data_IF_179096582673
#
_entry.id   IF_179096582673
#
_cell.length_a   1.000
_cell.length_b   1.000
_cell.length_c   1.000
_cell.angle_alpha   90.00
_cell.angle_beta   90.00
_cell.angle_gamma   90.00
#
_symmetry.space_group_name_H-M   'P 1'
#
loop_
_entity.id
_entity.type
_entity.pdbx_description
1 polymer ?
#
# COMPACT_ATOMS: atom_id res chain seq x y z
N UNK A 1 -21.66 25.63 -0.69
CA UNK A 1 -21.00 25.07 -1.49
C UNK A 1 -20.91 23.44 -0.65
N UNK A 2 -21.27 22.49 -1.44
CA UNK A 2 -21.22 21.38 -0.38
C UNK A 2 -19.45 20.88 -1.03
N UNK A 3 -18.93 20.47 0.39
CA UNK A 3 -17.41 20.31 0.25
C UNK A 3 -17.82 18.57 0.50
N UNK A 4 -17.64 18.54 -0.96
CA UNK A 4 -17.84 16.77 -1.43
C UNK A 4 -16.15 16.65 -1.04
N UNK A 5 -16.22 16.28 0.76
CA UNK A 5 -14.52 15.48 0.85
C UNK A 5 -14.71 14.23 -0.54
N UNK A 6 -14.00 14.71 -1.36
CA UNK A 6 -13.93 13.40 -2.32
C UNK A 6 -12.76 12.79 -1.77
N UNK A 7 -12.61 11.60 -1.56
CA UNK A 7 -11.72 10.67 -1.35
C UNK A 7 -10.64 10.76 -2.17
N UNK A 8 -10.26 12.01 -2.79
CA UNK A 8 -8.94 11.96 -3.75
C UNK A 8 -7.31 11.63 -3.60
N UNK A 9 -7.24 10.78 -3.04
CA UNK A 9 -5.95 10.15 -2.36
C UNK A 9 -5.78 8.57 -2.50
N UNK A 10 -6.50 8.21 -2.90
CA UNK A 10 -6.53 6.67 -3.28
C UNK A 10 -5.81 6.23 -4.75
N UNK A 11 -4.58 5.07 -4.38
CA UNK A 11 -4.04 4.80 -2.81
C UNK A 11 -2.90 5.32 -2.12
N UNK A 12 -2.92 5.65 -1.08
CA UNK A 12 -1.96 5.81 -0.20
C UNK A 12 -0.92 4.99 -0.03
N UNK A 13 0.31 5.77 -0.77
CA UNK A 13 1.65 4.76 -0.57
C UNK A 13 2.65 4.63 0.44
N UNK A 14 2.85 3.84 1.23
CA UNK A 14 4.19 4.43 2.30
C UNK A 14 5.23 3.14 2.08
N UNK A 15 6.60 3.86 2.01
CA UNK A 15 7.95 2.96 2.35
C UNK A 15 8.49 3.62 3.61
N UNK A 16 8.84 2.61 3.96
CA UNK A 16 9.94 2.50 5.46
C UNK A 16 11.33 1.73 5.09
N UNK A 17 12.49 2.49 4.97
CA UNK A 17 13.74 1.65 5.12
C UNK A 17 13.68 0.83 6.81
N UNK A 18 14.33 -0.21 6.31
CA UNK A 18 14.06 -1.30 7.54
C UNK A 18 15.67 -2.01 7.71
N UNK A 19 16.45 -1.45 6.33
CA UNK A 19 17.76 -2.36 6.53
C UNK A 19 18.50 -1.93 5.35
N UNK A 20 20.06 -2.17 5.06
CA UNK A 20 20.46 -1.81 3.64
C UNK A 20 19.52 -2.73 2.77
N UNK A 21 19.29 -2.02 1.88
CA UNK A 21 18.39 -2.29 0.70
C UNK A 21 17.60 -3.09 1.08
N UNK A 22 16.90 -2.74 2.30
CA UNK A 22 15.51 -3.56 2.85
C UNK A 22 14.44 -2.63 3.31
N UNK A 23 13.68 -2.53 2.90
CA UNK A 23 12.41 -1.99 2.96
C UNK A 23 10.74 -2.61 3.16
N UNK A 24 10.12 -2.03 4.27
CA UNK A 24 8.89 -2.21 4.21
C UNK A 24 7.79 -1.33 3.27
N UNK A 25 6.85 -1.58 2.63
CA UNK A 25 6.26 -1.19 1.85
C UNK A 25 4.77 -1.47 2.60
N UNK A 26 3.98 -0.24 2.42
CA UNK A 26 2.35 -0.42 2.50
C UNK A 26 1.81 0.50 1.99
N UNK A 27 0.75 -0.42 1.64
CA UNK A 27 -0.48 0.27 0.75
C UNK A 27 -1.68 0.71 1.35
N UNK A 28 -2.81 1.69 1.43
CA UNK A 28 -3.94 1.66 1.99
C UNK A 28 -4.89 2.27 0.98
N UNK A 29 -6.05 1.89 0.72
CA UNK A 29 -6.80 2.24 -0.02
C UNK A 29 -8.61 2.55 0.69
N UNK A 30 -9.35 3.29 0.29
CA UNK A 30 -10.45 3.43 0.78
C UNK A 30 -11.26 2.76 0.06
N UNK A 31 -11.26 2.01 -1.23
CA UNK A 31 -12.18 1.04 -2.05
C UNK A 31 -11.56 -0.10 -2.64
N UNK A 32 -11.09 -0.86 -1.56
CA UNK A 32 -10.77 -2.21 -2.11
C UNK A 32 -11.98 -3.03 -2.62
N UNK A 33 -11.60 -3.84 -3.77
CA UNK A 33 -12.72 -4.59 -4.53
C UNK A 33 -12.16 -6.18 -3.95
N UNK A 34 -10.70 -6.05 -4.30
CA UNK A 34 -9.90 -7.62 -3.98
C UNK A 34 -8.69 -7.23 -3.68
N UNK A 35 -8.05 -8.38 -2.95
CA UNK A 35 -6.51 -8.24 -2.31
C UNK A 35 -5.58 -8.10 -3.85
N UNK A 36 -5.68 -8.88 -4.23
CA UNK A 36 -5.30 -8.75 -5.47
C UNK A 36 -4.32 -7.15 -6.28
N UNK A 37 -5.33 -6.57 -6.18
CA UNK A 37 -5.35 -4.76 -6.28
C UNK A 37 -4.29 -4.30 -5.42
N UNK A 38 -4.00 -4.45 -4.19
CA UNK A 38 -3.52 -4.39 -3.35
C UNK A 38 -2.13 -4.52 -3.64
N UNK A 39 -1.83 -5.86 -3.67
CA UNK A 39 -0.46 -6.46 -4.31
C UNK A 39 0.30 -5.88 -5.39
N UNK A 40 -0.71 -5.90 -6.78
CA UNK A 40 -0.48 -5.14 -7.88
C UNK A 40 0.40 -3.47 -7.25
N UNK A 41 -0.67 -2.79 -6.37
CA UNK A 41 0.07 -1.92 -5.71
C UNK A 41 1.08 -1.28 -5.47
N UNK A 42 1.49 -2.37 -4.15
CA UNK A 42 2.99 -2.87 -3.68
C UNK A 42 4.01 -3.31 -4.34
N UNK A 43 3.55 -3.57 -5.88
CA UNK A 43 4.41 -4.27 -6.45
C UNK A 43 4.59 -2.96 -7.28
N UNK A 44 3.99 -2.17 -7.50
CA UNK A 44 4.20 -1.34 -8.69
C UNK A 44 5.14 -0.07 -7.35
N UNK A 45 5.01 0.50 -6.23
CA UNK A 45 5.49 0.95 -5.26
C UNK A 45 7.02 0.48 -5.24
N UNK A 46 7.55 -1.53 -5.60
CA UNK A 46 8.47 -1.68 -5.57
C UNK A 46 9.13 -1.39 -6.23
N UNK A 47 8.55 -1.44 -7.21
CA UNK A 47 9.34 -1.07 -8.90
C UNK A 47 9.65 0.67 -8.59
N UNK A 48 9.05 1.48 -8.27
CA UNK A 48 9.41 2.82 -8.01
C UNK A 48 10.17 3.25 -7.00
N UNK A 49 10.65 2.26 -5.98
CA UNK A 49 11.63 2.16 -4.60
C UNK A 49 12.86 1.50 -5.14
N UNK A 50 13.05 0.47 -6.10
CA UNK A 50 13.98 -0.07 -6.75
C UNK A 50 14.41 -0.03 -7.63
N UNK A 51 14.79 1.05 -8.32
CA UNK A 51 15.13 1.70 -9.76
C UNK A 51 16.28 0.13 -10.16
N UNK A 52 17.28 -0.08 -9.64
CA UNK A 52 17.82 -1.56 -10.03
C UNK A 52 17.29 -2.50 -10.36
N UNK A 53 16.17 -2.76 -9.50
CA UNK A 53 14.99 -4.45 -9.13
C UNK A 53 14.49 -4.11 -8.36
N UNK A 54 13.21 -4.74 -8.03
CA UNK A 54 12.86 -5.12 -6.83
C UNK A 54 12.79 -6.84 -6.55
N UNK A 55 13.22 -7.44 -5.60
CA UNK A 55 13.11 -8.84 -5.04
C UNK A 55 11.84 -9.28 -4.98
N UNK A 56 11.63 -10.25 -4.52
CA UNK A 56 10.08 -10.74 -4.09
C UNK A 56 9.57 -9.83 -2.93
N UNK A 57 8.57 -9.62 -2.49
CA UNK A 57 7.47 -9.02 -2.33
C UNK A 57 7.72 -10.29 -0.27
N UNK A 58 7.68 -9.90 0.70
CA UNK A 58 8.08 -11.35 1.61
C UNK A 58 7.45 -10.82 2.76
N UNK A 59 6.61 -11.44 3.67
CA UNK A 59 6.14 -10.95 5.19
C UNK A 59 4.29 -10.30 4.66
N UNK A 60 4.03 -10.23 3.54
CA UNK A 60 2.84 -9.81 3.09
C UNK A 60 1.92 -10.20 4.51
N UNK A 61 1.31 -8.66 4.96
CA UNK A 61 -0.20 -8.93 6.14
C UNK A 61 -1.03 -7.86 5.61
N UNK A 62 -2.53 -8.19 6.08
CA UNK A 62 -3.00 -7.63 5.52
C UNK A 62 -3.56 -6.72 6.84
N UNK A 63 -3.59 -5.43 6.90
CA UNK A 63 -3.86 -4.20 8.04
C UNK A 63 -5.32 -3.83 7.67
N UNK A 64 -6.03 -3.18 8.82
CA UNK A 64 -6.64 -2.69 9.30
C UNK A 64 -6.61 -1.00 8.17
N UNK A 65 -7.21 -0.72 7.27
CA UNK A 65 -7.27 0.45 6.96
C UNK A 65 -7.35 1.16 7.71
N UNK A 66 -6.52 2.34 7.50
CA UNK A 66 -6.58 3.71 8.38
C UNK A 66 -7.22 4.92 7.45
N UNK A 67 -7.37 4.56 6.41
CA UNK A 67 -8.07 5.82 5.29
C UNK A 67 -10.03 5.39 5.74
N UNK A 68 -10.42 6.26 6.31
CA UNK A 68 -11.54 6.58 7.01
C UNK A 68 -12.73 6.65 5.94
N UNK A 69 -13.77 5.97 6.22
CA UNK A 69 -15.18 6.43 5.15
C UNK A 69 -15.67 7.42 6.25
N UNK A 70 -16.17 8.17 6.31
CA UNK A 70 -17.44 9.05 7.02
C UNK A 70 -18.45 7.89 7.04
N UNK A 71 -18.79 6.99 5.93
CA UNK A 71 -20.08 6.03 6.24
C UNK A 71 -19.30 4.48 6.86
N UNK A 72 -18.31 4.90 7.39
CA UNK A 72 -17.54 3.17 7.94
C UNK A 72 -17.55 1.83 6.75
N UNK A 73 -17.35 2.20 5.04
CA UNK A 73 -17.78 1.30 4.59
C UNK A 73 -15.87 1.20 3.63
N UNK A 74 -15.21 1.67 4.41
CA UNK A 74 -13.82 1.50 4.46
C UNK A 74 -13.27 0.10 4.47
N UNK A 75 -13.87 -0.86 4.02
CA UNK A 75 -13.71 -2.76 4.33
C UNK A 75 -12.12 -2.78 5.20
N UNK A 76 -12.25 -3.21 6.33
CA UNK A 76 -11.28 -3.31 6.80
C UNK A 76 -9.87 -4.38 6.47
N UNK A 77 -10.32 -4.46 5.29
CA UNK A 77 -8.98 -5.73 4.06
C UNK A 77 -8.48 -4.17 2.97
N UNK A 78 -8.70 -3.21 3.57
CA UNK A 78 -8.62 -1.81 2.68
C UNK A 78 -6.63 -1.30 2.42
N UNK A 79 -6.06 -2.34 3.65
CA UNK A 79 -4.69 -1.81 3.70
C UNK A 79 -3.81 -3.33 3.54
N UNK A 80 -2.55 -3.31 3.36
CA UNK A 80 -1.66 -4.33 2.86
C UNK A 80 -0.25 -3.76 2.86
N UNK A 81 0.67 -4.66 3.73
CA UNK A 81 1.92 -4.37 3.83
C UNK A 81 2.85 -5.98 3.72
N UNK A 82 4.16 -5.48 2.86
CA UNK A 82 5.47 -6.51 2.43
C UNK A 82 6.36 -5.93 2.86
N UNK A 83 7.00 -6.18 2.78
CA UNK A 83 8.65 -6.08 3.02
C UNK A 83 9.59 -6.45 2.05
N UNK A 84 10.34 -6.08 1.26
CA UNK A 84 11.24 -5.92 0.06
C UNK A 84 12.68 -5.92 -0.07
N UNK A 85 13.78 -6.82 -0.71
CA UNK A 85 14.93 -6.00 -1.01
C UNK A 85 15.22 -5.90 -2.04
N UNK A 86 15.74 -5.00 -2.34
CA UNK A 86 16.33 -4.20 -3.43
C UNK A 86 17.52 -4.88 -4.22
N UNK A 87 17.55 -5.07 -5.67
CA UNK A 87 18.75 -5.94 -5.86
C UNK A 87 19.35 -4.74 -6.18
N UNK A 88 20.84 -5.10 -5.81
CA UNK A 88 22.70 -4.49 -6.19
C UNK A 88 22.31 -4.12 -7.25
#
# INVERSE_FOLDING_TARGET
>A
MLLLAGCQSDPALHSARIGPAHYRLQVDRCHVIDRAQLEDDLQALALRKCPAGAGALENIQSLPSRKGSLFGECLRRGALQAELRCLP
#
